data_IF_587887370311
#
_entry.id   IF_587887370311
#
_cell.length_a   1.000
_cell.length_b   1.000
_cell.length_c   1.000
_cell.angle_alpha   90.00
_cell.angle_beta   90.00
_cell.angle_gamma   90.00
#
_symmetry.space_group_name_H-M   'P 1'
#
loop_
_entity.id
_entity.type
_entity.pdbx_description
1 polymer ?
#
# COMPACT_ATOMS: atom_id res chain seq x y z
N UNK A 1 -2.68 -8.36 -17.31
CA UNK A 1 -1.89 -7.68 -16.42
C UNK A 1 -2.87 -6.05 -16.29
N UNK A 2 -3.17 -5.56 -15.03
CA UNK A 2 -3.42 -4.66 -14.37
C UNK A 2 -2.37 -3.20 -15.25
N UNK A 3 -2.46 -2.93 -16.47
CA UNK A 3 -1.39 -1.56 -16.27
C UNK A 3 -2.74 -0.21 -16.39
N UNK A 4 -1.93 0.48 -15.51
CA UNK A 4 -2.35 1.85 -14.92
C UNK A 4 -1.61 2.87 -15.83
N UNK A 5 -2.40 4.05 -16.52
CA UNK A 5 -1.76 4.33 -17.30
C UNK A 5 -0.97 5.93 -16.50
N UNK A 6 -1.16 6.08 -15.06
CA UNK A 6 -0.86 6.98 -14.34
C UNK A 6 -0.97 6.99 -12.84
N UNK A 7 -0.79 7.42 -11.74
CA UNK A 7 -0.94 7.79 -10.58
C UNK A 7 -2.17 7.56 -10.28
N UNK A 8 -2.98 8.44 -10.85
CA UNK A 8 -4.46 8.48 -10.53
C UNK A 8 -5.18 7.25 -10.39
N UNK A 9 -5.04 6.50 -11.42
CA UNK A 9 -5.34 5.12 -12.48
C UNK A 9 -5.17 4.04 -10.59
N UNK A 10 -4.16 3.99 -10.70
CA UNK A 10 -3.19 3.15 -9.71
C UNK A 10 -3.89 3.28 -8.30
N UNK A 11 -3.73 4.88 -7.95
CA UNK A 11 -4.52 5.05 -6.62
C UNK A 11 -6.34 4.97 -6.07
N UNK A 12 -6.89 5.56 -7.81
CA UNK A 12 -8.49 4.95 -7.74
C UNK A 12 -8.22 3.68 -7.45
N UNK A 13 -7.57 2.81 -8.23
CA UNK A 13 -7.83 1.17 -8.00
C UNK A 13 -7.35 1.00 -6.16
N UNK A 14 -6.77 1.30 -5.67
CA UNK A 14 -6.41 0.66 -4.34
C UNK A 14 -7.37 1.34 -4.17
N UNK A 15 -7.79 2.53 -3.86
CA UNK A 15 -8.97 2.72 -2.97
C UNK A 15 -10.84 2.58 -3.68
N UNK A 16 -10.78 1.57 -4.85
CA UNK A 16 -11.97 0.59 -5.02
C UNK A 16 -11.52 -0.85 -3.72
N UNK A 17 -10.40 -0.93 -3.53
CA UNK A 17 -10.32 -1.94 -2.49
C UNK A 17 -9.89 -2.02 -1.14
N UNK A 18 -10.17 -0.68 -0.77
CA UNK A 18 -10.08 0.13 0.18
C UNK A 18 -8.96 -0.62 1.26
N UNK A 19 -8.28 -1.37 0.82
CA UNK A 19 -6.97 -1.91 1.64
C UNK A 19 -5.75 -2.32 1.04
N UNK A 20 -5.17 -2.33 1.40
CA UNK A 20 -3.42 -2.45 0.88
C UNK A 20 -3.15 -3.26 1.58
N UNK A 21 -2.97 -4.77 1.55
CA UNK A 21 -2.08 -6.03 2.36
C UNK A 21 -0.43 -5.23 2.21
N UNK A 22 -0.08 -5.53 3.44
CA UNK A 22 1.66 -5.24 3.74
C UNK A 22 2.58 -6.64 3.96
N UNK A 23 3.19 -7.32 2.74
CA UNK A 23 3.87 -8.10 2.55
C UNK A 23 5.41 -8.16 3.17
N UNK A 24 5.80 -8.73 3.84
CA UNK A 24 7.12 -9.21 3.76
C UNK A 24 7.18 -10.61 3.58
N UNK A 25 7.98 -10.71 2.33
CA UNK A 25 8.38 -12.36 2.30
C UNK A 25 9.21 -12.99 3.04
N UNK A 26 9.40 -14.24 3.30
CA UNK A 26 10.46 -15.30 4.21
C UNK A 26 11.11 -15.71 3.26
N UNK A 27 10.34 -16.14 1.77
CA UNK A 27 11.32 -16.88 1.29
C UNK A 27 10.59 -16.97 -0.26
N UNK A 28 11.54 -17.05 -1.45
CA UNK A 28 10.88 -16.99 -2.99
C UNK A 28 9.98 -17.88 -3.27
N UNK A 29 9.41 -19.15 -2.64
CA UNK A 29 8.48 -19.99 -2.49
C UNK A 29 6.89 -19.59 -2.35
N UNK A 30 7.26 -18.75 -1.26
CA UNK A 30 5.85 -18.14 -0.67
C UNK A 30 5.08 -17.53 -1.66
N UNK A 31 6.21 -16.38 -2.44
CA UNK A 31 5.71 -15.34 -3.44
C UNK A 31 3.95 -15.60 -3.87
N UNK A 32 3.93 -16.37 -4.96
CA UNK A 32 3.27 -17.16 -5.80
C UNK A 32 1.93 -17.46 -4.32
N UNK A 33 2.36 -18.71 -3.83
CA UNK A 33 1.17 -19.35 -3.09
C UNK A 33 0.19 -17.69 -2.37
N UNK A 34 1.29 -16.71 -1.67
CA UNK A 34 0.63 -15.97 -1.12
C UNK A 34 -0.50 -15.12 -2.10
N UNK A 35 0.27 -14.47 -3.26
CA UNK A 35 -0.58 -14.06 -3.96
C UNK A 35 -1.58 -14.47 -4.61
N UNK A 36 -1.83 -16.10 -4.75
CA UNK A 36 -3.33 -16.34 -5.24
C UNK A 36 -4.13 -16.64 -4.21
N UNK A 37 -3.54 -16.37 -2.19
CA UNK A 37 -4.44 -16.31 -1.51
C UNK A 37 -5.33 -14.43 -1.69
N UNK A 38 -4.25 -13.50 -1.71
CA UNK A 38 -4.47 -12.28 -1.78
C UNK A 38 -6.17 -12.33 -2.91
N UNK A 39 -5.43 -12.64 -4.07
CA UNK A 39 -6.20 -12.29 -4.86
C UNK A 39 -8.41 -13.25 -4.84
N UNK A 40 -7.97 -15.04 -4.10
CA UNK A 40 -8.75 -15.28 -3.49
C UNK A 40 -9.46 -14.92 -2.49
N UNK A 41 -9.08 -13.87 -1.88
CA UNK A 41 -9.39 -13.25 -0.56
C UNK A 41 -9.95 -11.76 -1.01
N UNK A 42 -10.21 -11.47 -2.50
CA UNK A 42 -10.71 -10.40 -3.19
C UNK A 42 -9.84 -9.06 -2.77
N UNK A 43 -8.31 -9.21 -2.59
CA UNK A 43 -7.47 -8.09 -2.29
C UNK A 43 -5.96 -8.47 -3.39
N UNK A 44 -6.75 -8.03 -4.42
CA UNK A 44 -5.68 -8.54 -5.57
C UNK A 44 -4.53 -7.64 -5.94
N UNK A 45 -4.01 -7.07 -4.47
CA UNK A 45 -2.98 -6.49 -4.25
C UNK A 45 -2.38 -6.40 -3.57
N UNK A 46 -0.19 -6.51 -3.51
CA UNK A 46 0.22 -6.80 -2.64
C UNK A 46 1.29 -5.58 -2.51
N UNK A 47 1.34 -4.97 -1.31
CA UNK A 47 2.86 -3.97 -1.28
C UNK A 47 3.85 -5.03 -0.54
N UNK A 48 4.95 -5.02 -1.45
CA UNK A 48 5.92 -5.99 -0.84
C UNK A 48 6.80 -5.51 -0.52
N UNK A 49 7.49 -5.74 0.79
CA UNK A 49 8.24 -4.53 1.07
C UNK A 49 10.21 -4.95 0.82
N UNK A 50 10.90 -4.05 0.65
CA UNK A 50 12.17 -4.24 1.14
C UNK A 50 13.20 -4.49 2.23
N UNK A 51 12.21 -5.32 2.73
CA UNK A 51 12.65 -5.86 4.51
C UNK A 51 13.31 -7.35 4.37
N UNK A 52 13.18 -8.08 2.82
CA UNK A 52 13.77 -9.12 2.92
C UNK A 52 14.73 -9.21 1.51
N UNK A 53 16.03 -10.51 1.43
CA UNK A 53 16.25 -10.38 0.39
C UNK A 53 16.02 -11.72 -0.94
N UNK A 54 14.68 -12.02 -0.41
CA UNK A 54 13.50 -12.46 -1.14
C UNK A 54 12.68 -11.56 -2.20
N UNK A 55 12.76 -10.37 -1.82
CA UNK A 55 11.88 -9.09 -2.01
C UNK A 55 11.62 -8.72 -3.46
N UNK A 56 12.52 -8.73 -4.38
CA UNK A 56 12.48 -8.30 -6.06
C UNK A 56 12.23 -9.91 -6.80
N UNK A 57 13.17 -10.81 -6.57
CA UNK A 57 12.80 -11.98 -7.13
C UNK A 57 11.12 -13.03 -6.48
N UNK A 58 10.90 -12.41 -5.36
CA UNK A 58 9.35 -12.62 -5.39
C UNK A 58 8.68 -11.45 -5.74
N UNK A 59 8.71 -10.59 -5.77
CA UNK A 59 8.01 -9.53 -6.96
C UNK A 59 8.25 -10.18 -8.36
N UNK A 60 9.22 -10.32 -8.95
CA UNK A 60 9.12 -11.02 -10.27
C UNK A 60 8.35 -12.52 -10.41
N UNK A 61 8.41 -12.99 -9.57
CA UNK A 61 7.31 -14.29 -9.32
C UNK A 61 5.94 -14.05 -9.78
N UNK A 62 5.44 -13.46 -8.57
CA UNK A 62 4.51 -12.69 -8.62
C UNK A 62 3.76 -12.12 -9.69
N UNK A 63 4.44 -11.55 -10.63
CA UNK A 63 4.36 -10.40 -11.68
C UNK A 63 4.07 -11.40 -12.63
N UNK A 64 4.77 -12.88 -12.99
CA UNK A 64 4.92 -13.39 -13.85
C UNK A 64 4.25 -14.80 -13.79
N UNK A 65 3.81 -15.14 -12.65
CA UNK A 65 3.02 -16.03 -12.91
C UNK A 65 1.99 -15.59 -12.16
N UNK A 66 1.32 -14.71 -11.80
CA UNK A 66 -0.23 -13.95 -10.99
C UNK A 66 -0.45 -13.00 -11.49
N UNK A 67 -0.92 -13.00 -12.90
CA UNK A 67 -0.86 -11.31 -13.45
C UNK A 67 -2.44 -10.48 -13.00
N UNK A 68 -3.05 -11.24 -12.18
CA UNK A 68 -4.21 -10.44 -11.47
C UNK A 68 -3.76 -9.79 -10.31
N UNK A 69 -2.89 -10.38 -9.35
CA UNK A 69 -2.48 -9.24 -8.83
C UNK A 69 -1.31 -7.96 -8.91
N UNK A 70 -1.88 -6.91 -8.43
CA UNK A 70 -1.27 -5.44 -8.72
C UNK A 70 -0.11 -5.43 -7.39
N UNK A 71 1.41 -5.59 -8.21
CA UNK A 71 2.23 -5.03 -7.48
C UNK A 71 2.30 -4.03 -6.60
N UNK A 72 2.86 -3.34 -5.84
CA UNK A 72 3.37 -2.14 -4.92
C UNK A 72 5.05 -3.01 -4.49
N UNK A 73 5.76 -1.74 -4.85
CA UNK A 73 7.18 -2.05 -4.26
C UNK A 73 6.93 -1.12 -2.63
N UNK A 74 6.93 -1.57 -1.57
CA UNK A 74 6.76 -0.87 -0.25
C UNK A 74 8.33 -0.52 0.26
N UNK A 75 8.70 0.02 1.57
CA UNK A 75 9.80 0.35 1.86
C UNK A 75 11.18 0.71 0.83
N UNK A 76 10.86 1.44 0.24
CA UNK A 76 11.36 1.79 -0.90
C UNK A 76 12.10 3.16 -0.36
N UNK A 77 14.24 2.96 -0.08
CA UNK A 77 14.47 3.89 0.63
C UNK A 77 15.49 4.56 -0.87
N UNK A 78 15.67 4.31 -1.80
CA UNK A 78 16.58 4.41 -2.68
C UNK A 78 16.41 4.17 -4.04
N UNK A 79 17.19 5.17 -4.94
CA UNK A 79 16.70 4.71 -6.46
C UNK A 79 16.78 3.82 -7.14
N UNK A 80 17.77 2.74 -6.27
CA UNK A 80 18.11 1.96 -6.70
C UNK A 80 17.28 0.78 -6.66
N UNK A 81 16.53 0.91 -5.36
CA UNK A 81 15.50 0.04 -4.94
C UNK A 81 14.07 0.23 -5.99
N UNK A 82 13.69 1.59 -6.10
CA UNK A 82 12.89 1.83 -7.00
C UNK A 82 12.82 1.44 -8.50
N UNK A 83 14.40 1.25 -9.03
CA UNK A 83 14.31 0.48 -10.60
C UNK A 83 14.46 -0.41 -10.44
N UNK A 84 15.08 -1.54 -9.59
CA UNK A 84 14.62 -2.93 -9.20
C UNK A 84 13.42 -2.99 -9.12
N UNK A 85 12.81 -2.50 -8.50
CA UNK A 85 10.90 -3.31 -8.32
C UNK A 85 9.89 -2.44 -9.62
N UNK A 86 10.58 -1.70 -10.31
CA UNK A 86 9.95 -1.52 -11.89
C UNK A 86 9.86 -2.69 -12.25
N UNK A 87 11.27 -2.80 -12.74
CA UNK A 87 12.21 -3.97 -13.75
C UNK A 87 11.48 -5.55 -13.28
N UNK A 88 10.99 -5.75 -12.01
CA UNK A 88 10.51 -7.14 -11.60
C UNK A 88 9.02 -6.56 -11.54
N UNK A 89 8.56 -5.78 -12.07
CA UNK A 89 6.95 -5.39 -12.56
C UNK A 89 5.92 -4.75 -11.98
N UNK A 90 6.66 -4.41 -10.56
CA UNK A 90 5.59 -3.43 -9.56
C UNK A 90 4.85 -2.35 -10.57
N UNK A 91 4.00 -2.00 -9.99
CA UNK A 91 2.94 -0.99 -11.02
C UNK A 91 3.29 0.70 -9.92
N UNK A 92 3.96 0.78 -9.36
CA UNK A 92 4.27 1.46 -8.36
C UNK A 92 5.11 1.66 -7.53
N UNK A 93 5.24 2.15 -6.33
CA UNK A 93 6.36 2.63 -5.49
C UNK A 93 5.27 3.35 -4.33
N UNK A 94 5.59 2.87 -3.06
CA UNK A 94 5.64 3.07 -1.55
C UNK A 94 7.02 3.64 -0.92
N UNK A 95 7.22 4.36 0.03
CA UNK A 95 8.43 4.75 1.04
C UNK A 95 7.74 4.67 2.37
N UNK A 96 8.44 4.55 3.38
CA UNK A 96 8.13 4.88 4.94
C UNK A 96 8.30 6.40 4.93
N UNK A 97 8.56 7.48 4.62
CA UNK A 97 9.20 8.70 4.63
C UNK A 97 9.07 9.54 3.07
N UNK A 98 8.64 10.78 3.32
CA UNK A 98 9.16 11.83 1.97
C UNK A 98 10.82 11.47 1.26
N UNK A 99 11.02 10.82 0.54
CA UNK A 99 12.53 10.46 0.13
C UNK A 99 12.46 11.27 -0.99
N UNK A 100 13.10 12.30 -1.29
CA UNK A 100 13.18 13.22 -2.31
C UNK A 100 13.57 12.61 -3.78
N UNK A 101 15.18 12.33 -3.29
CA UNK A 101 15.01 11.54 -4.47
C UNK A 101 14.68 10.33 -5.12
N UNK A 102 14.09 9.62 -4.50
CA UNK A 102 13.03 8.48 -5.04
C UNK A 102 11.95 9.30 -5.29
N UNK A 103 11.28 10.31 -4.81
CA UNK A 103 10.39 11.01 -5.40
C UNK A 103 10.91 11.52 -7.01
N UNK A 104 11.50 12.13 -6.91
CA UNK A 104 11.86 12.95 -8.26
C UNK A 104 12.16 11.72 -9.25
N UNK A 105 12.58 10.62 -8.61
CA UNK A 105 13.41 10.28 -9.68
C UNK A 105 11.73 9.15 -10.65
N UNK A 106 10.84 8.54 -9.55
CA UNK A 106 9.44 8.30 -9.73
C UNK A 106 8.97 9.35 -10.48
N UNK A 107 9.01 10.91 -10.23
CA UNK A 107 8.33 11.62 -11.59
C UNK A 107 8.64 11.76 -12.75
N UNK A 108 9.98 11.78 -12.60
CA UNK A 108 10.48 12.13 -14.04
C UNK A 108 10.32 10.63 -14.51
N UNK A 109 10.11 9.42 -14.30
CA UNK A 109 10.03 8.44 -15.01
C UNK A 109 8.14 8.15 -14.96
N UNK A 110 7.72 8.98 -14.58
CA UNK A 110 6.35 8.49 -14.44
C UNK A 110 5.61 7.45 -13.57
N UNK A 111 6.40 6.94 -12.80
CA UNK A 111 6.11 5.90 -11.82
C UNK A 111 5.49 6.20 -11.03
N UNK A 112 4.44 5.46 -10.74
CA UNK A 112 3.58 6.09 -9.59
C UNK A 112 4.01 6.14 -8.35
N UNK A 113 3.86 6.66 -7.66
CA UNK A 113 4.19 6.67 -6.03
C UNK A 113 3.31 7.43 -4.90
N UNK A 114 3.39 6.84 -3.35
CA UNK A 114 2.86 6.78 -2.59
C UNK A 114 3.84 7.39 -1.34
N UNK A 115 4.33 8.75 -1.27
CA UNK A 115 5.08 8.94 -0.59
C UNK A 115 4.88 8.55 0.87
N UNK A 116 5.63 8.68 2.15
CA UNK A 116 5.40 8.28 3.29
C UNK A 116 5.58 10.05 4.07
N UNK A 117 4.58 9.83 4.82
CA UNK A 117 4.45 11.42 5.46
C UNK A 117 3.55 11.04 7.15
N UNK A 118 4.52 11.84 7.79
CA UNK A 118 4.18 12.26 9.40
C UNK A 118 3.74 13.51 9.93
N UNK A 119 4.29 14.40 9.17
CA UNK A 119 3.86 15.94 9.92
C UNK A 119 3.60 17.03 8.56
N UNK A 120 2.92 18.07 8.95
CA UNK A 120 2.73 18.96 7.68
C UNK A 120 3.52 19.35 6.41
N UNK A 121 4.83 19.43 6.87
CA UNK A 121 6.03 19.80 6.29
C UNK A 121 5.83 18.75 5.32
N UNK A 122 6.05 17.27 5.32
CA UNK A 122 6.17 16.47 4.63
C UNK A 122 5.11 16.38 3.58
N UNK A 123 3.90 16.56 4.19
CA UNK A 123 2.62 16.57 3.42
C UNK A 123 2.79 17.69 2.40
N UNK A 124 2.93 18.97 2.86
CA UNK A 124 3.46 20.28 1.91
C UNK A 124 4.51 19.77 0.70
N UNK A 125 5.43 19.11 1.25
CA UNK A 125 6.62 18.62 0.13
C UNK A 125 5.82 17.57 -0.72
N UNK A 126 4.59 17.23 -0.51
CA UNK A 126 4.43 15.84 -1.80
C UNK A 126 3.22 17.17 -2.58
N UNK A 127 2.76 18.01 -1.79
CA UNK A 127 2.03 18.98 -2.21
C UNK A 127 2.62 19.85 -3.78
N UNK A 128 3.60 19.91 -3.27
CA UNK A 128 4.51 20.71 -4.02
C UNK A 128 5.31 20.52 -5.16
N UNK A 129 5.43 18.78 -4.89
CA UNK A 129 5.30 17.71 -6.19
C UNK A 129 4.52 17.80 -7.03
N UNK A 130 3.80 18.23 -7.01
CA UNK A 130 2.26 17.31 -7.68
C UNK A 130 1.25 16.37 -7.22
N UNK A 131 1.54 15.83 -6.02
CA UNK A 131 1.06 14.50 -5.19
C UNK A 131 -0.14 14.82 -4.79
N UNK A 132 -1.15 14.07 -4.72
CA UNK A 132 -1.93 14.10 -3.80
C UNK A 132 -2.49 12.97 -2.99
N UNK A 133 -1.70 12.03 -3.29
CA UNK A 133 -2.10 10.60 -2.35
C UNK A 133 -0.66 10.55 -1.81
N UNK A 134 -0.60 10.42 -0.42
CA UNK A 134 0.75 10.42 -0.23
C UNK A 134 0.27 9.01 1.32
N UNK A 135 1.42 8.36 2.09
CA UNK A 135 0.66 7.18 3.11
C UNK A 135 1.01 8.32 4.57
N UNK A 136 0.59 7.89 5.27
CA UNK A 136 0.59 8.35 6.89
C UNK A 136 1.85 7.30 7.77
N UNK A 137 2.61 7.72 8.36
CA UNK A 137 3.31 6.30 8.86
C UNK A 137 4.42 6.52 10.35
N UNK A 138 4.55 6.01 10.71
CA UNK A 138 3.28 5.32 11.66
C UNK A 138 1.99 5.72 12.35
N UNK A 139 0.95 5.03 11.74
CA UNK A 139 -0.18 6.28 11.91
C UNK A 139 -0.52 6.25 13.37
N UNK A 140 -0.83 5.27 14.05
CA UNK A 140 -1.02 5.15 15.64
C UNK A 140 -0.37 5.84 16.58
N UNK A 141 1.10 5.50 16.25
CA UNK A 141 2.18 6.85 17.06
C UNK A 141 1.74 7.83 16.80
N UNK A 142 1.44 8.23 15.66
CA UNK A 142 1.36 9.92 14.93
C UNK A 142 0.02 10.29 15.55
N UNK A 143 -0.84 9.72 16.62
CA UNK A 143 -2.05 10.21 16.77
C UNK A 143 -3.08 9.70 15.82
N UNK A 144 -3.34 8.79 15.00
CA UNK A 144 -3.92 8.33 14.11
C UNK A 144 -4.84 9.10 13.94
N UNK A 145 -6.18 8.49 13.62
CA UNK A 145 -7.57 8.89 12.97
C UNK A 145 -7.53 10.73 13.35
N UNK A 146 -7.23 10.84 14.78
CA UNK A 146 -6.67 12.30 15.17
C UNK A 146 -6.42 13.16 14.62
N UNK A 147 -5.38 13.01 14.37
CA UNK A 147 -4.12 13.82 13.18
C UNK A 147 -4.58 13.40 11.58
N UNK A 148 -5.14 12.53 11.03
CA UNK A 148 -5.66 12.69 10.11
C UNK A 148 -6.95 13.60 10.03
N UNK A 149 -7.54 13.51 10.75
CA UNK A 149 -9.14 14.66 10.81
C UNK A 149 -8.39 16.34 10.71
N UNK A 150 -7.40 16.14 11.91
CA UNK A 150 -7.20 17.80 11.54
C UNK A 150 -6.35 17.97 10.65
N UNK A 151 -5.54 17.25 9.88
CA UNK A 151 -4.85 17.77 8.87
C UNK A 151 -5.90 17.76 7.46
N UNK A 152 -6.75 17.09 7.26
CA UNK A 152 -8.14 17.16 6.32
C UNK A 152 -8.43 18.73 6.56
N UNK A 153 -8.52 19.68 7.79
CA UNK A 153 -8.50 21.02 7.46
C UNK A 153 -7.67 21.85 6.45
N UNK A 154 -6.44 22.00 6.78
CA UNK A 154 -5.75 22.98 5.64
C UNK A 154 -5.01 22.02 4.27
N UNK A 155 -5.27 20.61 4.21
CA UNK A 155 -4.93 20.03 3.50
C UNK A 155 -6.42 18.85 2.68
N UNK A 156 -7.18 19.99 2.33
CA UNK A 156 -8.06 19.50 2.13
C UNK A 156 -8.23 18.33 0.52
N UNK A 157 -7.65 18.92 -0.57
CA UNK A 157 -7.36 17.90 -1.29
C UNK A 157 -6.26 16.88 -1.23
N UNK A 158 -5.46 16.24 -0.03
CA UNK A 158 -4.90 15.48 0.36
C UNK A 158 -5.40 13.74 0.71
N UNK A 159 -5.31 12.94 0.06
CA UNK A 159 -5.87 11.80 0.63
C UNK A 159 -4.49 10.77 1.29
N UNK A 160 -4.70 10.34 1.91
CA UNK A 160 -3.87 9.59 3.41
C UNK A 160 -3.82 7.85 3.37
N UNK A 161 -2.98 7.40 2.86
CA UNK A 161 -2.75 5.57 3.63
C UNK A 161 -2.22 5.83 4.73
N UNK A 162 -3.24 5.30 5.83
CA UNK A 162 -2.26 4.85 7.02
C UNK A 162 -2.55 3.64 7.28
N UNK A 163 -1.00 3.75 7.48
CA UNK A 163 0.14 2.43 8.37
C UNK A 163 0.85 2.46 9.10
N UNK A 164 0.60 1.41 9.67
CA UNK A 164 1.35 0.95 11.24
C UNK A 164 0.38 1.09 12.44
N UNK A 165 0.03 0.13 13.18
CA UNK A 165 -0.30 -0.03 14.09
C UNK A 165 -2.27 -0.32 13.85
N UNK A 166 -2.89 -0.07 12.43
CA UNK A 166 -3.87 -0.43 11.36
C UNK A 166 -4.03 -1.84 12.08
N UNK A 167 -5.36 -2.45 12.40
CA UNK A 167 -5.51 -3.30 13.15
C UNK A 167 -7.17 -3.96 12.36
N UNK A 168 -7.77 -4.89 12.86
CA UNK A 168 -8.76 -5.48 12.63
C UNK A 168 -9.58 -4.18 13.68
N UNK A 169 -9.77 -4.02 14.97
CA UNK A 169 -10.15 -3.21 15.75
C UNK A 169 -10.33 -1.80 15.44
N UNK A 170 -9.54 -1.23 14.69
CA UNK A 170 -9.32 0.15 14.57
C UNK A 170 -9.57 0.92 12.95
N UNK A 171 -9.40 -0.30 12.09
CA UNK A 171 -9.30 -0.25 11.01
C UNK A 171 -10.60 0.63 10.18
N UNK A 172 -11.99 0.38 10.94
CA UNK A 172 -13.04 1.20 10.49
C UNK A 172 -12.88 2.36 10.65
N UNK A 173 -12.58 2.72 11.63
CA UNK A 173 -12.58 4.42 11.91
C UNK A 173 -11.61 5.01 11.41
N UNK A 174 -10.59 4.57 10.89
CA UNK A 174 -9.52 4.81 9.04
C UNK A 174 -10.58 5.27 8.05
N UNK A 175 -11.12 4.07 7.96
CA UNK A 175 -11.68 3.98 6.46
C UNK A 175 -12.92 4.53 6.68
N UNK A 176 -13.53 5.29 7.93
CA UNK A 176 -14.31 6.52 8.13
C UNK A 176 -14.09 7.74 7.36
N UNK A 177 -12.91 7.88 7.37
CA UNK A 177 -12.32 9.17 7.36
C UNK A 177 -12.43 9.50 5.76
N UNK A 178 -13.22 10.79 5.31
CA UNK A 178 -13.53 11.37 3.39
C UNK A 178 -11.44 11.56 3.04
N UNK A 179 -10.65 12.01 3.84
CA UNK A 179 -9.37 12.06 3.77
C UNK A 179 -8.29 10.67 3.53
N UNK A 180 -8.89 9.46 3.79
CA UNK A 180 -8.37 8.16 3.43
C UNK A 180 -8.81 7.62 2.45
N UNK A 181 -7.95 7.22 1.63
CA UNK A 181 -8.31 6.29 0.51
C UNK A 181 -8.19 4.63 0.32
N UNK A 182 -7.72 4.27 1.37
CA UNK A 182 -7.59 3.04 1.49
C UNK A 182 -6.46 2.70 2.47
N UNK A 183 -6.34 1.85 3.45
CA UNK A 183 -5.38 1.77 5.19
C UNK A 183 -4.80 0.55 4.32
N UNK A 184 -3.46 1.08 5.19
CA UNK A 184 -2.53 -0.12 4.81
C UNK A 184 -2.08 -0.90 6.05
N UNK A 185 -1.44 -2.41 6.00
CA UNK A 185 -1.62 -3.30 7.20
C UNK A 185 -0.95 -4.84 6.67
N UNK A 186 -0.55 -5.01 7.43
CA UNK A 186 -0.14 -6.82 7.69
C UNK A 186 -1.22 -7.65 8.28
N UNK A 187 -2.28 -6.97 8.98
CA UNK A 187 -4.02 -7.62 9.42
C UNK A 187 -4.43 -8.42 8.41
N UNK A 188 -3.96 -8.71 6.95
CA UNK A 188 -4.53 -9.48 6.15
C UNK A 188 -3.78 -10.25 5.61
N UNK A 189 -2.82 -10.22 6.22
CA UNK A 189 -1.55 -11.22 5.65
C UNK A 189 -1.25 -11.64 7.46
N UNK A 190 -1.71 -12.51 8.01
CA UNK A 190 -1.14 -12.50 9.66
C UNK A 190 0.11 -13.86 9.36
N UNK A 191 1.01 -13.11 10.34
CA UNK A 191 2.15 -13.82 10.38
C UNK A 191 2.25 -15.15 10.84
N UNK A 192 1.14 -15.95 11.86
CA UNK A 192 1.04 -16.75 11.64
C UNK A 192 0.81 -17.98 10.44
N UNK A 193 -0.32 -17.14 9.87
CA UNK A 193 -0.66 -18.02 9.14
C UNK A 193 0.38 -18.06 7.91
N UNK A 194 0.92 -16.88 7.48
CA UNK A 194 1.76 -16.86 6.45
C UNK A 194 2.94 -18.25 6.80
N UNK A 195 3.73 -17.98 7.85
CA UNK A 195 4.10 -19.14 8.78
C UNK A 195 3.62 -20.61 8.49
N UNK A 196 2.72 -20.95 8.87
CA UNK A 196 2.04 -22.24 8.86
C UNK A 196 2.22 -22.38 7.11
N UNK A 197 2.05 -21.48 5.62
CA UNK A 197 1.68 -21.76 5.03
C UNK A 197 0.38 -21.80 4.63
N UNK A 198 -0.46 -21.05 5.13
CA UNK A 198 -1.84 -21.23 5.06
C UNK A 198 -2.65 -20.12 4.57
N UNK A 199 -2.64 -20.47 3.86
CA UNK A 199 -3.21 -19.69 2.23
C UNK A 199 -4.39 -19.65 2.43
N UNK A 200 -5.18 -20.58 2.81
CA UNK A 200 -6.88 -20.52 3.10
C UNK A 200 -7.04 -19.79 4.20
N UNK A 201 -6.51 -19.26 5.57
CA UNK A 201 -6.61 -18.39 6.47
C UNK A 201 -6.61 -17.18 5.68
N UNK A 202 -4.91 -16.91 5.01
CA UNK A 202 -4.75 -15.53 4.56
C UNK A 202 -5.80 -14.88 3.70
N UNK A 203 -6.34 -15.52 3.03
CA UNK A 203 -7.58 -15.81 1.85
C UNK A 203 -8.88 -14.90 2.58
N UNK A 204 -9.28 -15.63 4.33
CA UNK A 204 -10.50 -15.63 4.58
C UNK A 204 -9.99 -13.87 5.28
N UNK A 205 -8.63 -13.54 5.97
CA UNK A 205 -8.07 -12.68 7.11
C UNK A 205 -8.24 -11.39 5.79
N UNK A 206 -7.76 -11.32 4.30
CA UNK A 206 -8.53 -10.31 3.28
C UNK A 206 -9.84 -10.22 3.28
N UNK A 207 -10.62 -11.44 3.56
CA UNK A 207 -12.46 -11.07 2.79
C UNK A 207 -12.86 -10.29 4.23
N UNK A 208 -12.17 -10.87 5.55
CA UNK A 208 -12.92 -9.79 6.81
C UNK A 208 -12.19 -8.43 6.39
N UNK A 209 -11.01 -8.57 6.41
CA UNK A 209 -10.39 -6.69 5.85
C UNK A 209 -11.31 -6.21 5.15
N UNK A 210 -11.46 -6.56 3.92
CA UNK A 210 -12.18 -5.69 2.67
C UNK A 210 -13.86 -5.48 3.36
N UNK A 211 -13.91 -6.46 3.96
CA UNK A 211 -15.64 -6.25 4.53
C UNK A 211 -15.80 -4.74 5.29
N UNK A 212 -14.44 -5.00 6.47
CA UNK A 212 -14.38 -3.99 7.26
C UNK A 212 -14.24 -2.34 6.53
N UNK A 213 -13.54 -2.27 5.32
CA UNK A 213 -13.38 -1.05 4.55
C UNK A 213 -14.37 -0.32 3.73
N UNK A 214 -15.61 -1.89 3.01
CA UNK A 214 -16.39 -1.38 2.20
C UNK A 214 -17.56 -1.04 2.91
N UNK A 215 -17.97 -1.25 4.34
CA UNK A 215 -18.68 -1.15 4.41
C UNK A 215 -18.75 0.51 5.10
N UNK A 216 -17.76 1.21 4.77
CA UNK A 216 -17.06 2.47 5.65
C UNK A 216 -16.90 3.52 4.52
N UNK A 217 -16.30 3.39 3.10
CA UNK A 217 -15.89 3.87 2.75
C UNK A 217 -17.01 4.19 1.64
N UNK A 218 -17.28 5.41 1.57
CA UNK A 218 -18.42 5.72 0.58
C UNK A 218 -17.88 6.26 -0.67
N UNK A 219 -17.60 5.50 -1.61
CA UNK A 219 -16.88 5.95 -3.21
C UNK A 219 -17.42 7.27 -3.57
N UNK A 220 -16.85 8.07 -3.31
CA UNK A 220 -17.58 9.28 -4.28
C UNK A 220 -17.19 9.01 -5.61
N UNK A 221 -18.57 9.30 -6.43
CA UNK A 221 -18.89 8.93 -7.74
C UNK A 221 -18.54 10.38 -8.39
#
# INVERSE_FOLDING_TARGET
MNSFANATELTNYLGSLGVVPLVTLNSVEEAVPLAHALERGGLPVAEVTFRSACAVEGMRRIHEEVPGVTLLAGTVHTVDQAREAIEAGCAGLVTPSFDEAVVDWAIDHHVPIVPGTACPSDVERAYDHGLRYVKFFPAEAYGGVKTLKALGGPFADMKFLPTGGVNERNAADYAALKNVFAIGGSFPVPAAAQHAGDWDAIAEACRRARQIASTTMTIAA
#
